data_IF_636160499433
#
_entry.id   IF_636160499433
#
_cell.length_a   1.000
_cell.length_b   1.000
_cell.length_c   1.000
_cell.angle_alpha   90.00
_cell.angle_beta   90.00
_cell.angle_gamma   90.00
#
_symmetry.space_group_name_H-M   'P 1'
#
loop_
_entity.id
_entity.type
_entity.pdbx_description
1 polymer ?
#
# COMPACT_ATOMS: atom_id res chain seq x y z
N UNK A 1 -8.41 3.48 -1.82
CA UNK A 1 -7.64 4.55 -3.07
C UNK A 1 -7.06 3.67 -4.40
N UNK A 2 -6.42 4.53 -4.84
CA UNK A 2 -6.23 3.62 -6.57
C UNK A 2 -4.71 3.94 -6.28
N UNK A 3 -3.95 2.87 -6.67
CA UNK A 3 -2.71 2.63 -6.99
C UNK A 3 -2.48 2.64 -8.32
N UNK A 4 -1.22 3.75 -8.90
CA UNK A 4 -0.68 3.64 -9.91
C UNK A 4 1.01 3.45 -10.07
N UNK A 5 1.58 2.43 -10.74
CA UNK A 5 3.49 2.72 -10.88
C UNK A 5 3.92 2.27 -11.58
N UNK A 6 5.16 1.37 -11.13
CA UNK A 6 5.28 0.67 -12.10
C UNK A 6 6.39 -0.57 -11.25
N UNK A 7 6.52 -1.29 -12.37
CA UNK A 7 7.50 -2.69 -11.88
C UNK A 7 7.75 -3.07 -12.41
N UNK A 8 9.18 -4.12 -11.58
CA UNK A 8 9.88 -4.94 -12.32
C UNK A 8 9.91 -6.72 -11.82
N UNK A 9 10.33 -7.24 -12.56
CA UNK A 9 10.26 -8.57 -11.83
C UNK A 9 10.97 -9.77 -12.23
N UNK A 10 11.35 -10.72 -12.37
CA UNK A 10 12.15 -11.69 -13.10
C UNK A 10 11.10 -13.03 -13.09
N UNK A 11 11.41 -13.40 -14.26
CA UNK A 11 10.47 -14.68 -14.61
C UNK A 11 11.41 -15.86 -14.92
N UNK A 12 10.15 -17.23 -14.48
CA UNK A 12 11.44 -18.24 -14.87
C UNK A 12 10.81 -18.76 -16.35
N UNK A 13 12.10 -19.64 -16.89
CA UNK A 13 11.41 -20.03 -18.94
C UNK A 13 10.56 -20.32 -19.19
N UNK A 14 9.12 -20.28 -18.02
CA UNK A 14 8.23 -20.51 -18.98
C UNK A 14 7.28 -19.11 -18.58
N UNK A 15 8.14 -17.84 -18.86
CA UNK A 15 7.17 -16.67 -18.24
C UNK A 15 6.51 -16.23 -17.37
N UNK A 16 6.47 -17.43 -16.05
CA UNK A 16 5.80 -17.10 -14.53
C UNK A 16 6.68 -16.16 -14.05
N UNK A 17 6.20 -15.17 -13.17
CA UNK A 17 6.88 -14.48 -12.41
C UNK A 17 7.41 -15.17 -11.16
N UNK A 18 8.70 -14.63 -10.62
CA UNK A 18 9.00 -15.19 -9.40
C UNK A 18 9.21 -14.52 -8.54
N UNK A 19 9.72 -13.05 -8.46
CA UNK A 19 10.40 -12.18 -7.87
C UNK A 19 9.93 -10.92 -8.52
N UNK A 20 9.22 -9.90 -7.95
CA UNK A 20 8.72 -8.38 -8.26
C UNK A 20 8.99 -7.49 -6.82
N UNK A 21 9.37 -6.81 -8.17
CA UNK A 21 9.49 -4.96 -7.02
C UNK A 21 8.31 -4.43 -7.78
N UNK A 22 8.41 -2.79 -7.10
CA UNK A 22 7.58 -1.86 -7.46
C UNK A 22 7.25 -0.44 -6.34
N UNK A 23 7.35 0.27 -6.93
CA UNK A 23 6.91 1.98 -6.23
C UNK A 23 5.86 2.39 -6.90
N UNK A 24 5.12 3.31 -6.17
CA UNK A 24 3.87 3.91 -7.44
C UNK A 24 3.11 4.67 -6.17
N UNK A 25 2.34 5.55 -6.33
CA UNK A 25 1.31 6.71 -5.90
C UNK A 25 0.15 5.96 -5.47
N UNK A 26 -0.32 5.59 -4.15
CA UNK A 26 -1.72 5.91 -3.98
C UNK A 26 -2.42 7.12 -3.72
N UNK A 27 -3.74 7.64 -4.08
CA UNK A 27 -4.68 8.22 -3.63
C UNK A 27 -5.92 7.85 -2.55
N UNK A 28 -5.86 8.95 -1.26
CA UNK A 28 -6.80 7.80 -0.76
C UNK A 28 -7.86 8.84 -0.46
N UNK A 29 -9.38 8.32 -0.09
CA UNK A 29 -10.18 8.68 -0.11
C UNK A 29 -11.02 7.97 1.51
N UNK A 30 -11.31 9.21 2.25
CA UNK A 30 -11.84 8.37 3.82
C UNK A 30 -13.22 8.06 3.20
N UNK A 31 -13.96 7.04 3.83
CA UNK A 31 -15.17 6.64 3.51
C UNK A 31 -15.55 6.37 5.36
N UNK A 32 -16.78 5.62 5.44
CA UNK A 32 -17.23 5.33 6.24
C UNK A 32 -17.40 5.89 7.77
N UNK A 33 -17.53 7.78 7.29
CA UNK A 33 -18.09 8.46 8.32
C UNK A 33 -16.46 8.74 8.87
N UNK A 34 -15.47 8.65 8.57
CA UNK A 34 -14.55 8.80 8.84
C UNK A 34 -13.61 10.38 8.34
N UNK A 35 -12.88 11.38 8.55
CA UNK A 35 -11.85 11.82 7.97
C UNK A 35 -10.35 11.57 8.05
N UNK A 36 -9.70 10.40 8.74
CA UNK A 36 -8.77 10.26 8.55
C UNK A 36 -8.12 9.93 7.12
N UNK A 37 -6.80 10.15 7.22
CA UNK A 37 -6.53 9.87 5.68
C UNK A 37 -7.23 10.28 4.49
N UNK A 38 -8.21 11.57 4.74
CA UNK A 38 -8.98 11.86 3.62
C UNK A 38 -7.78 12.71 2.51
N UNK A 39 -8.26 12.56 1.04
CA UNK A 39 -7.53 13.58 0.42
C UNK A 39 -5.85 13.07 0.57
N UNK A 40 -5.29 12.02 1.42
CA UNK A 40 -4.44 11.81 1.22
C UNK A 40 -3.00 11.08 -0.06
N UNK A 41 -1.82 11.41 0.24
CA UNK A 41 -1.22 10.86 -1.08
C UNK A 41 -0.50 9.76 -0.48
N UNK A 42 -0.07 8.51 -0.93
CA UNK A 42 0.65 7.34 -0.37
C UNK A 42 1.89 7.33 -1.28
N UNK A 43 3.12 7.56 -1.09
CA UNK A 43 4.28 6.69 -1.67
C UNK A 43 4.74 5.49 -1.53
N UNK A 44 4.48 4.56 -2.41
CA UNK A 44 4.82 2.94 -1.55
C UNK A 44 5.98 2.38 -2.44
N UNK A 45 6.43 1.77 -2.07
CA UNK A 45 7.64 0.94 -2.27
C UNK A 45 7.93 -0.22 -1.96
N UNK A 46 7.60 -1.34 -2.24
CA UNK A 46 7.24 -3.17 -1.94
C UNK A 46 7.65 -3.95 -2.96
N UNK A 47 8.01 -4.68 -2.37
CA UNK A 47 8.52 -6.44 -3.32
C UNK A 47 7.80 -7.60 -2.54
N UNK A 48 7.82 -8.79 -3.49
CA UNK A 48 7.19 -9.81 -3.21
C UNK A 48 8.23 -11.24 -4.07
N UNK A 49 7.67 -12.17 -3.37
CA UNK A 49 7.76 -13.38 -4.17
C UNK A 49 6.64 -14.50 -4.32
N UNK A 50 6.57 -14.93 -5.67
CA UNK A 50 4.95 -15.42 -5.97
C UNK A 50 5.29 -17.20 -5.52
N UNK A 51 6.29 -17.60 -5.94
CA UNK A 51 6.55 -19.21 -5.81
C UNK A 51 5.95 -19.87 -4.29
N UNK A 52 5.68 -20.32 -3.92
CA UNK A 52 4.91 -21.61 -3.15
C UNK A 52 3.79 -20.31 -2.73
N UNK A 53 3.83 -20.12 -1.19
CA UNK A 53 2.94 -19.49 0.00
C UNK A 53 3.41 -18.08 -0.84
N UNK A 54 3.33 -17.00 -1.95
CA UNK A 54 3.21 -15.76 -2.08
C UNK A 54 2.91 -15.10 -1.09
N UNK A 55 4.25 -14.29 -1.09
CA UNK A 55 4.03 -12.77 -0.07
C UNK A 55 4.53 -11.96 -0.51
N UNK A 56 4.45 -10.16 -0.37
CA UNK A 56 4.56 -8.89 -0.70
C UNK A 56 4.50 -8.24 0.74
N UNK A 57 5.65 -7.49 0.78
CA UNK A 57 5.76 -6.59 1.77
C UNK A 57 6.42 -4.95 1.19
N UNK A 58 5.93 -4.04 2.21
CA UNK A 58 6.63 -2.64 1.85
C UNK A 58 6.32 -1.71 2.54
N UNK A 59 6.73 -0.42 2.39
CA UNK A 59 6.55 0.69 3.06
C UNK A 59 5.57 2.02 2.42
N UNK A 60 5.25 2.50 2.77
CA UNK A 60 4.33 3.78 2.15
C UNK A 60 4.78 4.91 3.51
N UNK A 61 5.15 6.04 3.01
CA UNK A 61 5.12 7.15 3.37
C UNK A 61 3.63 8.28 2.61
N UNK A 62 2.40 8.47 4.02
CA UNK A 62 1.52 8.57 3.59
C UNK A 62 1.92 10.38 3.61
N UNK A 63 1.18 11.82 3.02
CA UNK A 63 1.37 13.06 3.00
C UNK A 63 -0.25 13.59 3.05
N UNK A 64 -0.73 13.75 4.57
CA UNK A 64 -1.76 14.19 4.87
C UNK A 64 -2.18 15.61 4.23
N UNK A 65 -3.46 15.60 4.06
CA UNK A 65 -3.60 16.92 3.80
C UNK A 65 -3.31 18.72 3.99
N UNK A 66 -2.69 17.93 5.35
CA UNK A 66 -2.42 19.19 6.41
C UNK A 66 -0.18 19.65 5.56
N UNK A 67 0.06 18.60 4.95
CA UNK A 67 1.20 17.97 4.71
C UNK A 67 1.87 17.53 5.89
N UNK A 68 1.84 16.80 6.93
CA UNK A 68 2.09 15.99 7.87
C UNK A 68 2.49 15.10 7.49
N UNK A 69 3.06 13.94 7.77
CA UNK A 69 3.58 12.50 7.13
C UNK A 69 3.58 11.54 7.83
N UNK A 70 3.03 10.41 7.51
CA UNK A 70 3.21 9.23 8.28
C UNK A 70 4.11 8.39 7.50
N UNK A 71 4.65 7.17 8.32
CA UNK A 71 5.28 5.89 7.85
C UNK A 71 4.46 4.79 8.15
N UNK A 72 4.23 3.50 7.19
CA UNK A 72 3.55 2.86 7.28
C UNK A 72 4.29 1.73 6.75
N UNK A 73 3.81 0.49 7.43
CA UNK A 73 4.76 -0.87 6.49
C UNK A 73 3.30 -1.79 6.50
N UNK A 74 3.58 -2.66 5.44
CA UNK A 74 2.48 -3.64 5.25
C UNK A 74 3.06 -4.77 4.92
N UNK A 75 2.01 -5.89 5.00
CA UNK A 75 2.68 -6.94 4.69
C UNK A 75 1.25 -7.90 3.98
N UNK A 76 1.54 -8.23 2.64
CA UNK A 76 0.27 -8.81 1.95
C UNK A 76 0.41 -10.34 2.05
N UNK A 77 -0.45 -11.42 2.03
CA UNK A 77 -0.41 -12.53 1.29
C UNK A 77 -0.83 -12.67 -0.06
N UNK A 78 -0.32 -13.18 -1.31
CA UNK A 78 -0.42 -13.18 -2.74
C UNK A 78 -1.68 -14.30 -2.15
N UNK A 79 -2.37 -14.63 -3.22
CA UNK A 79 -3.04 -15.79 -3.33
C UNK A 79 -4.99 -15.34 -4.03
N UNK A 80 -6.01 -15.99 -3.19
CA UNK A 80 -7.31 -15.44 -3.86
C UNK A 80 -7.70 -14.18 -3.32
N UNK A 81 -7.08 -13.91 -2.38
CA UNK A 81 -7.25 -12.74 -2.07
C UNK A 81 -5.77 -11.70 -1.58
N UNK A 82 -5.72 -10.62 -1.96
CA UNK A 82 -4.51 -9.56 -1.97
C UNK A 82 -5.02 -9.26 -0.61
N UNK A 83 -4.84 -10.05 0.14
CA UNK A 83 -5.41 -9.69 2.09
C UNK A 83 -3.68 -9.46 2.67
N UNK A 84 -3.94 -8.26 3.50
CA UNK A 84 -2.52 -8.27 4.94
C UNK A 84 -2.92 -7.30 5.80
N UNK A 85 -2.08 -6.99 6.78
CA UNK A 85 -1.75 -5.84 7.58
C UNK A 85 -1.37 -4.87 7.80
N UNK A 86 -1.50 -3.93 7.56
CA UNK A 86 -0.28 -2.81 8.18
C UNK A 86 -0.72 -1.89 9.46
N UNK A 87 1.04 -1.07 9.65
CA UNK A 87 0.66 -0.42 10.81
C UNK A 87 1.75 0.53 10.39
N UNK A 88 1.92 1.51 11.43
CA UNK A 88 2.31 2.70 11.17
C UNK A 88 3.46 2.55 11.87
N UNK A 89 4.50 3.19 11.64
CA UNK A 89 5.75 3.00 12.32
C UNK A 89 6.14 4.34 12.51
N UNK A 90 6.10 5.42 12.20
CA UNK A 90 6.50 6.85 12.79
C UNK A 90 5.62 8.09 12.35
N UNK A 91 5.20 9.12 12.53
CA UNK A 91 5.20 9.92 11.69
C UNK A 91 5.47 11.59 12.12
N UNK A 92 5.12 12.47 11.34
CA UNK A 92 6.01 13.78 11.45
C UNK A 92 5.15 15.11 11.66
N UNK A 93 5.18 16.21 12.57
CA UNK A 93 3.51 17.04 13.08
C UNK A 93 2.40 16.47 13.81
N UNK A 94 1.62 16.37 13.65
CA UNK A 94 0.26 16.16 14.28
C UNK A 94 0.31 14.65 14.21
N UNK A 95 1.07 13.95 13.26
CA UNK A 95 1.26 11.98 13.43
C UNK A 95 2.53 11.73 14.06
N UNK A 96 3.02 12.94 14.88
CA UNK A 96 4.08 12.45 15.57
C UNK A 96 3.76 11.39 16.75
N UNK A 97 4.72 10.16 16.68
CA UNK A 97 4.00 9.10 17.64
C UNK A 97 2.51 8.36 17.31
N UNK A 98 2.47 8.73 16.28
CA UNK A 98 1.13 7.99 15.59
C UNK A 98 1.04 6.23 16.16
N UNK A 99 0.06 5.76 16.52
CA UNK A 99 -0.17 4.19 16.56
C UNK A 99 -1.07 3.80 15.39
N UNK A 100 -1.44 2.76 14.35
CA UNK A 100 -2.31 2.75 13.63
C UNK A 100 -2.22 0.97 13.33
N UNK A 101 -3.15 0.45 12.91
CA UNK A 101 -2.72 -0.72 12.87
C UNK A 101 -4.23 -1.17 12.25
N UNK A 102 -4.34 -2.11 11.02
CA UNK A 102 -5.71 -2.86 10.61
C UNK A 102 -5.25 -3.60 9.38
N UNK A 103 -6.25 -4.08 8.28
CA UNK A 103 -5.99 -4.68 7.29
C UNK A 103 -6.08 -4.18 6.13
N UNK A 104 -5.45 -4.56 5.04
CA UNK A 104 -5.12 -3.77 3.86
C UNK A 104 -5.29 -5.24 2.47
N UNK A 105 -5.74 -4.44 1.81
CA UNK A 105 -5.61 -5.28 0.48
C UNK A 105 -6.13 -4.29 -0.69
N UNK A 106 -5.92 -5.28 -1.79
CA UNK A 106 -5.88 -4.24 -3.55
C UNK A 106 -6.59 -5.56 -4.24
N UNK A 107 -6.82 -5.08 -5.47
CA UNK A 107 -7.81 -5.68 -6.90
C UNK A 107 -6.99 -5.34 -8.02
N UNK A 108 -5.93 -5.78 -8.71
CA UNK A 108 -5.47 -5.60 -9.55
C UNK A 108 -6.29 -5.07 -10.57
N UNK A 109 -5.91 -3.81 -11.67
CA UNK A 109 -7.17 -3.69 -12.34
C UNK A 109 -6.10 -3.60 -14.15
N UNK A 110 -7.02 -3.73 -14.96
CA UNK A 110 -6.04 -4.14 -16.60
C UNK A 110 -5.73 -2.44 -17.04
N UNK A 111 -4.54 -2.03 -16.85
CA UNK A 111 -4.31 -0.63 -17.08
C UNK A 111 -4.73 -0.54 -18.62
N UNK A 112 -4.98 1.23 -18.80
CA UNK A 112 -5.33 1.70 -19.84
C UNK A 112 -4.13 1.83 -20.72
N UNK A 113 -2.93 2.37 -19.89
CA UNK A 113 -1.95 2.52 -20.35
C UNK A 113 -0.51 1.58 -19.86
N UNK A 114 -0.31 1.24 -21.15
CA UNK A 114 0.61 0.03 -20.79
C UNK A 114 2.22 -0.06 -20.47
N UNK A 115 2.79 -0.77 -19.37
CA UNK A 115 3.52 -0.95 -18.82
C UNK A 115 3.44 0.12 -17.03
N UNK A 116 2.40 0.06 -16.79
CA UNK A 116 1.94 0.46 -15.59
C UNK A 116 1.47 -0.17 -15.09
N UNK A 117 1.83 -0.36 -13.17
CA UNK A 117 0.36 -1.51 -12.57
C UNK A 117 -0.88 -0.67 -11.73
N UNK A 118 -1.44 -1.14 -11.65
CA UNK A 118 -3.16 -0.61 -11.20
C UNK A 118 -3.92 -1.11 -10.28
N UNK A 119 -4.22 -0.76 -9.69
CA UNK A 119 -5.29 -1.46 -8.38
C UNK A 119 -5.97 -0.20 -7.64
N UNK A 120 -6.71 -1.12 -7.41
CA UNK A 120 -8.09 -0.26 -6.42
C UNK A 120 -7.20 -0.80 -4.95
N UNK A 121 -7.37 -0.24 -4.02
CA UNK A 121 -6.94 -0.44 -2.39
C UNK A 121 -7.64 0.11 -1.49
N UNK A 122 -7.47 -0.46 -0.42
CA UNK A 122 -8.34 -0.33 1.40
C UNK A 122 -7.53 -0.76 2.09
N UNK A 123 -7.23 0.17 2.97
CA UNK A 123 -6.71 0.65 4.55
C UNK A 123 -8.09 0.50 5.12
N UNK A 124 -8.18 -0.56 6.10
CA UNK A 124 -9.33 -0.37 7.26
C UNK A 124 -8.51 -1.02 8.88
N UNK A 125 -8.94 -0.08 9.62
CA UNK A 125 -7.89 -0.39 11.15
C UNK A 125 -8.75 0.59 11.76
N UNK A 126 -7.48 1.01 13.28
CA UNK A 126 -7.84 2.05 13.90
C UNK A 126 -6.56 2.89 13.91
N UNK A 127 -6.51 4.35 14.26
CA UNK A 127 -5.62 4.75 14.70
C UNK A 127 -5.63 5.94 15.77
N UNK A 128 -4.63 5.88 16.81
CA UNK A 128 -4.61 7.05 17.93
C UNK A 128 -3.29 7.86 17.75
N UNK A 129 -3.73 9.33 17.83
CA UNK A 129 -3.00 10.21 17.85
C UNK A 129 -2.46 10.52 19.18
N UNK A 130 -1.51 11.12 19.43
CA UNK A 130 -0.31 11.16 20.64
C UNK A 130 -0.75 12.85 20.77
N UNK A 131 -1.04 13.05 21.37
CA UNK A 131 -1.26 14.71 21.88
C UNK A 131 0.28 14.88 23.24
#
# INVERSE_FOLDING_TARGET
>A
GFFVGDAKAIFDEKGNPMTFAYDGLVGMMAVGGTTFGDNSSHYCVGAGSIPGKGFEMGHCIIKFINGDTAITYYEIKLGYSMEGTFKCISGTGRYEGIECSGTTGYTQIKTAQEGKVHSTNYLQGTYTLKK
#
